data_IF_768831937542
#
_entry.id   IF_768831937542
#
_cell.length_a   1.000
_cell.length_b   1.000
_cell.length_c   1.000
_cell.angle_alpha   90.00
_cell.angle_beta   90.00
_cell.angle_gamma   90.00
#
_symmetry.space_group_name_H-M   'P 1'
#
loop_
_entity.id
_entity.type
_entity.pdbx_description
1 polymer ?
#
# COMPACT_ATOMS: atom_id res chain seq x y z
N UNK A 1 42.29 5.14 31.90
CA UNK A 1 42.28 6.23 31.14
C UNK A 1 40.82 6.89 31.20
N UNK A 2 41.05 8.08 31.86
CA UNK A 2 40.53 9.09 32.11
C UNK A 2 39.78 9.42 31.13
N UNK A 3 38.54 9.42 30.11
CA UNK A 3 37.90 10.04 29.13
C UNK A 3 37.99 11.73 29.45
N UNK A 4 38.42 12.66 28.49
CA UNK A 4 38.45 13.84 28.73
C UNK A 4 36.61 14.59 28.80
N UNK A 5 36.33 14.96 29.57
CA UNK A 5 34.60 15.70 29.89
C UNK A 5 34.81 16.33 28.45
N UNK A 6 35.47 17.27 27.81
CA UNK A 6 35.37 17.80 26.70
C UNK A 6 34.92 17.06 25.79
N UNK A 7 35.54 15.49 25.48
CA UNK A 7 34.95 14.79 24.31
C UNK A 7 33.67 14.38 25.07
N UNK A 8 33.32 13.86 25.62
CA UNK A 8 31.77 13.24 26.64
C UNK A 8 30.91 14.12 25.95
N UNK A 9 31.06 15.77 26.38
CA UNK A 9 30.28 16.84 25.92
C UNK A 9 29.98 16.83 24.37
N UNK A 10 31.33 16.84 23.89
CA UNK A 10 30.90 16.92 22.45
C UNK A 10 29.67 15.43 21.63
N UNK A 11 30.33 14.00 22.36
CA UNK A 11 29.69 13.30 21.93
C UNK A 11 27.94 13.56 22.34
N UNK A 12 27.48 13.88 23.33
CA UNK A 12 26.60 13.57 23.82
C UNK A 12 26.09 15.23 22.99
N UNK A 13 26.42 15.89 22.44
CA UNK A 13 25.99 16.70 21.72
C UNK A 13 25.83 16.70 20.10
N UNK A 14 26.30 15.50 19.67
CA UNK A 14 26.57 15.21 18.55
C UNK A 14 25.15 14.34 18.05
N UNK A 15 25.27 13.42 19.49
CA UNK A 15 23.47 12.27 19.38
C UNK A 15 22.57 13.01 20.01
N UNK A 16 22.21 15.01 20.49
CA UNK A 16 21.32 15.71 20.58
C UNK A 16 21.27 16.11 18.91
N UNK A 17 21.74 16.45 18.36
CA UNK A 17 21.57 17.28 16.96
C UNK A 17 21.29 15.94 16.05
N UNK A 18 21.56 14.96 16.22
CA UNK A 18 21.17 13.67 15.01
C UNK A 18 19.79 13.81 15.65
N UNK A 19 19.11 13.47 16.69
CA UNK A 19 17.46 13.72 17.17
C UNK A 19 17.06 15.00 16.64
N UNK A 20 17.81 16.03 16.42
CA UNK A 20 16.92 17.09 15.80
C UNK A 20 17.15 16.86 14.45
N UNK A 21 17.35 16.40 13.84
CA UNK A 21 17.63 15.97 12.62
C UNK A 21 16.28 15.43 11.85
N UNK A 22 15.95 13.93 12.88
CA UNK A 22 14.75 13.44 12.50
C UNK A 22 13.57 14.16 12.59
N UNK A 23 13.49 15.25 12.85
CA UNK A 23 12.32 16.51 13.19
C UNK A 23 11.78 17.10 12.21
N UNK A 24 12.63 17.18 10.67
CA UNK A 24 12.26 18.01 9.80
C UNK A 24 12.04 17.18 8.86
N UNK A 25 10.99 16.26 8.06
CA UNK A 25 10.11 16.13 6.81
C UNK A 25 9.34 16.61 6.77
N UNK A 26 9.64 17.83 5.96
CA UNK A 26 8.40 18.76 6.15
C UNK A 26 7.28 17.71 5.20
N UNK A 27 7.29 16.54 5.02
CA UNK A 27 5.76 16.08 4.41
C UNK A 27 5.05 15.10 5.36
N UNK A 28 5.56 15.09 6.74
CA UNK A 28 4.38 15.01 7.62
C UNK A 28 4.81 13.29 7.89
N UNK A 29 5.72 12.28 7.20
CA UNK A 29 6.05 10.87 7.48
C UNK A 29 7.87 11.37 8.31
N UNK A 30 7.61 11.23 9.75
CA UNK A 30 7.94 10.95 10.29
C UNK A 30 8.46 9.35 10.93
N UNK A 31 8.97 9.08 10.29
CA UNK A 31 9.46 6.63 10.55
C UNK A 31 9.22 7.14 12.33
N UNK A 32 9.86 8.14 12.91
CA UNK A 32 9.76 8.02 14.50
C UNK A 32 8.66 8.44 15.21
N UNK A 33 7.52 9.01 14.62
CA UNK A 33 6.17 9.62 14.67
C UNK A 33 4.89 8.13 14.67
N UNK A 34 4.60 7.35 15.94
CA UNK A 34 3.94 5.98 16.75
C UNK A 34 2.43 6.92 16.06
N UNK A 35 2.16 8.39 15.84
CA UNK A 35 0.68 8.83 15.90
C UNK A 35 0.36 8.85 14.38
N UNK A 36 1.38 8.57 13.43
CA UNK A 36 1.14 8.85 12.11
C UNK A 36 0.46 7.31 11.28
N UNK A 37 1.89 6.36 11.98
CA UNK A 37 1.80 5.11 11.32
C UNK A 37 0.37 4.49 11.24
N UNK A 38 -1.04 5.01 12.04
CA UNK A 38 -2.41 4.53 12.05
C UNK A 38 -3.03 5.60 10.72
N UNK A 39 -2.60 6.74 10.14
CA UNK A 39 -2.91 7.75 9.08
C UNK A 39 -3.06 6.68 7.88
N UNK A 40 -3.82 7.03 6.70
CA UNK A 40 -4.38 6.73 5.39
C UNK A 40 -3.79 8.35 4.88
N UNK A 41 -2.86 8.68 3.88
CA UNK A 41 -2.47 9.50 3.89
C UNK A 41 -2.79 9.97 2.22
N UNK A 42 -3.23 8.81 1.65
CA UNK A 42 -3.60 8.72 -0.05
C UNK A 42 -4.90 8.48 -0.40
N UNK A 43 -5.60 7.54 0.45
CA UNK A 43 -6.40 7.22 0.88
C UNK A 43 -7.03 5.49 0.30
N UNK A 44 -5.74 4.97 -0.25
CA UNK A 44 -5.86 3.99 -0.49
C UNK A 44 -6.58 2.68 -0.23
N UNK A 45 -6.44 2.57 1.26
CA UNK A 45 -6.96 1.63 1.91
C UNK A 45 -5.94 0.87 2.84
N UNK A 46 -4.57 1.00 2.69
CA UNK A 46 -3.74 1.05 3.52
C UNK A 46 -3.03 1.93 4.35
N UNK A 47 -3.35 1.76 5.59
CA UNK A 47 -1.99 2.80 6.82
C UNK A 47 -0.61 2.93 6.53
N UNK A 48 0.00 4.24 6.88
CA UNK A 48 1.48 4.73 6.60
C UNK A 48 1.90 3.28 6.82
N UNK A 49 1.98 2.98 8.10
CA UNK A 49 2.73 1.36 8.88
C UNK A 49 2.48 0.47 7.98
N UNK A 50 1.59 0.31 7.16
CA UNK A 50 1.16 -0.81 6.23
C UNK A 50 2.03 -0.79 5.18
N UNK A 51 1.90 0.37 4.91
CA UNK A 51 2.63 0.95 3.30
C UNK A 51 3.99 0.93 3.55
N UNK A 52 4.73 1.20 4.26
CA UNK A 52 5.98 0.97 4.99
C UNK A 52 6.45 -0.32 5.32
N UNK A 53 5.30 -1.11 5.31
CA UNK A 53 5.65 -2.84 5.58
C UNK A 53 5.46 -3.26 3.72
N UNK A 54 4.80 -3.02 3.21
CA UNK A 54 4.81 -3.39 1.28
C UNK A 54 5.76 -2.40 0.79
N UNK A 55 6.40 -1.80 1.13
CA UNK A 55 7.30 -0.92 0.22
C UNK A 55 6.86 0.14 -0.82
N UNK A 56 5.54 0.28 -0.21
CA UNK A 56 4.90 1.44 -1.00
C UNK A 56 4.74 2.89 -0.61
N UNK A 57 4.26 4.12 -1.53
CA UNK A 57 4.79 5.35 -0.52
C UNK A 57 3.46 6.03 -0.40
N UNK A 58 3.36 6.34 0.65
CA UNK A 58 1.97 6.63 1.70
C UNK A 58 1.58 8.25 1.32
N UNK A 59 2.25 8.72 0.13
CA UNK A 59 1.31 10.00 -0.41
C UNK A 59 0.88 9.43 -1.95
N UNK A 60 0.93 7.99 -2.53
CA UNK A 60 0.26 7.80 -3.59
C UNK A 60 -0.23 6.74 -3.88
N UNK A 61 -1.33 6.49 -3.90
CA UNK A 61 -2.60 5.54 -4.02
C UNK A 61 -2.00 4.35 -4.93
N UNK A 62 -1.25 4.73 -5.78
CA UNK A 62 -0.65 3.44 -6.72
C UNK A 62 0.63 3.55 -7.16
N UNK A 63 1.51 3.10 -6.13
CA UNK A 63 2.95 3.06 -6.23
C UNK A 63 4.05 2.16 -7.47
N UNK A 64 3.55 1.62 -8.47
CA UNK A 64 3.75 1.26 -9.13
C UNK A 64 3.55 1.83 -10.69
N UNK A 65 2.24 2.27 -10.57
CA UNK A 65 1.88 3.07 -11.63
C UNK A 65 0.48 2.27 -12.61
N UNK A 66 0.46 1.14 -12.47
CA UNK A 66 -0.60 0.37 -13.29
C UNK A 66 -2.01 0.65 -13.29
N UNK A 67 -2.35 1.32 -12.36
CA UNK A 67 -3.89 2.04 -12.48
C UNK A 67 -4.50 1.06 -11.28
N UNK A 68 -4.01 0.03 -10.60
CA UNK A 68 -4.56 -0.34 -9.51
C UNK A 68 -3.80 0.20 -8.02
N UNK A 69 -4.72 0.54 -6.93
CA UNK A 69 -4.91 1.22 -5.68
C UNK A 69 -3.66 0.10 -4.65
N UNK A 70 -2.39 0.60 -4.26
CA UNK A 70 -1.64 -0.39 -3.26
C UNK A 70 -2.81 -1.32 -2.53
N UNK A 71 -3.57 -0.85 -1.89
CA UNK A 71 -4.66 -1.45 -0.92
C UNK A 71 -5.55 -1.98 -1.41
N UNK A 72 -5.99 -1.97 -2.58
CA UNK A 72 -6.48 -2.91 -3.10
C UNK A 72 -6.08 -4.39 -3.54
N UNK A 73 -5.09 -3.77 -4.30
CA UNK A 73 -3.37 -5.02 -4.59
C UNK A 73 -3.08 -6.06 -2.99
N UNK A 74 -3.13 -5.49 -2.27
CA UNK A 74 -2.59 -6.23 -0.60
C UNK A 74 -3.99 -6.93 -0.47
N UNK A 75 -4.89 -6.66 -0.41
CA UNK A 75 -6.20 -7.28 -0.03
C UNK A 75 -6.43 -8.11 -1.12
N UNK A 76 -5.96 -8.30 -2.57
CA UNK A 76 -6.60 -9.24 -3.46
C UNK A 76 -5.15 -9.93 -3.74
N UNK A 77 -3.75 -10.09 -2.89
CA UNK A 77 -2.98 -11.33 -2.81
C UNK A 77 -2.34 -10.69 -4.26
N UNK A 78 -2.15 -9.41 -4.44
CA UNK A 78 -1.34 -8.85 -5.78
C UNK A 78 -0.34 -8.00 -5.13
N UNK A 79 0.13 -7.42 -5.98
CA UNK A 79 2.51 -7.21 -5.67
C UNK A 79 1.81 -5.17 -5.88
N UNK A 80 1.49 -4.72 -4.58
CA UNK A 80 1.47 -3.47 -5.08
C UNK A 80 2.90 -2.22 -5.42
N UNK A 81 3.74 -3.03 -5.71
CA UNK A 81 5.50 -2.79 -6.34
C UNK A 81 5.80 -3.28 -7.57
N UNK A 82 4.83 -3.92 -8.28
CA UNK A 82 4.80 -4.84 -9.34
C UNK A 82 4.04 -4.66 -10.72
N UNK A 83 4.09 -3.64 -11.52
CA UNK A 83 3.06 -3.29 -12.24
C UNK A 83 2.65 -3.74 -13.49
N UNK A 84 3.02 -5.03 -13.78
CA UNK A 84 2.88 -6.03 -14.30
C UNK A 84 1.55 -7.71 -14.16
N UNK A 85 1.23 -7.14 -12.98
CA UNK A 85 0.34 -8.02 -12.19
C UNK A 85 -1.08 -7.22 -12.87
N UNK A 86 -1.41 -6.13 -12.90
CA UNK A 86 -2.74 -5.77 -13.60
C UNK A 86 -3.43 -6.31 -14.59
N UNK A 87 -2.22 -7.17 -15.59
CA UNK A 87 -2.33 -8.01 -17.09
C UNK A 87 -2.68 -9.54 -16.03
N UNK A 88 -3.09 -9.62 -15.19
CA UNK A 88 -2.91 -11.29 -14.68
C UNK A 88 -4.78 -11.46 -14.49
N UNK A 89 -4.75 -12.23 -14.65
CA UNK A 89 -5.53 -13.20 -14.70
C UNK A 89 -5.86 -14.33 -14.05
N UNK A 90 -6.10 -14.55 -12.30
CA UNK A 90 -6.12 -15.43 -11.26
C UNK A 90 -6.62 -16.23 -11.63
N UNK A 91 -8.12 -15.85 -11.52
CA UNK A 91 -9.24 -16.94 -11.41
C UNK A 91 -9.65 -17.71 -12.87
N UNK A 92 -9.34 -17.27 -14.05
CA UNK A 92 -8.94 -17.66 -15.07
C UNK A 92 -10.19 -17.56 -15.77
N UNK A 93 -11.31 -16.49 -15.84
CA UNK A 93 -12.14 -16.40 -16.37
C UNK A 93 -12.17 -15.46 -17.28
N UNK A 94 -11.09 -14.50 -17.50
CA UNK A 94 -10.88 -14.00 -19.07
C UNK A 94 -10.99 -12.25 -18.70
N UNK A 95 -11.17 -12.12 -17.31
CA UNK A 95 -10.76 -10.80 -17.14
C UNK A 95 -9.24 -10.25 -16.14
N UNK A 96 -9.01 -9.25 -16.97
CA UNK A 96 -7.61 -8.56 -16.07
C UNK A 96 -7.83 -8.39 -14.76
N UNK A 97 -6.90 -8.24 -13.84
CA UNK A 97 -6.82 -7.05 -12.70
C UNK A 97 -7.18 -6.02 -12.79
N UNK A 98 -7.13 -5.44 -13.74
CA UNK A 98 -7.29 -4.30 -13.87
C UNK A 98 -8.98 -3.84 -14.52
N UNK A 99 -9.18 -5.17 -15.46
CA UNK A 99 -10.69 -4.75 -15.52
C UNK A 99 -11.30 -5.50 -14.94
N UNK A 100 -11.18 -6.35 -13.37
CA UNK A 100 -11.77 -6.72 -12.76
C UNK A 100 -12.53 -5.49 -11.33
N UNK A 101 -10.71 -4.59 -11.51
CA UNK A 101 -11.06 -3.58 -10.60
C UNK A 101 -12.11 -2.31 -10.77
N UNK A 102 -11.97 -2.41 -11.80
CA UNK A 102 -12.91 -1.30 -12.95
C UNK A 102 -14.03 -1.88 -12.86
N UNK A 103 -14.89 -3.00 -12.80
CA UNK A 103 -15.94 -3.93 -12.75
C UNK A 103 -16.31 -3.89 -11.41
N UNK A 104 -15.45 -4.31 -10.42
CA UNK A 104 -15.43 -4.29 -9.21
C UNK A 104 -15.99 -5.59 -8.87
N UNK A 105 -15.54 -6.61 -9.37
CA UNK A 105 -15.60 -7.82 -9.29
C UNK A 105 -14.02 -8.45 -8.39
N UNK A 106 -14.03 -9.61 -7.97
CA UNK A 106 -13.03 -10.11 -7.57
C UNK A 106 -12.23 -10.89 -8.11
N UNK A 107 -10.88 -10.72 -8.30
CA UNK A 107 -9.97 -11.33 -9.11
C UNK A 107 -9.50 -12.43 -8.52
N UNK A 108 -9.94 -13.31 -7.75
CA UNK A 108 -9.94 -14.82 -7.53
C UNK A 108 -10.99 -15.71 -7.55
N UNK A 109 -11.90 -14.85 -8.06
CA UNK A 109 -13.48 -15.52 -8.26
C UNK A 109 -13.74 -15.26 -9.60
N UNK A 110 -14.31 -16.31 -10.04
CA UNK A 110 -14.41 -15.72 -11.52
C UNK A 110 -16.65 -16.14 -11.40
N UNK A 111 -16.70 -16.16 -10.67
CA UNK A 111 -18.03 -16.37 -10.25
C UNK A 111 -18.41 -15.03 -8.99
N UNK A 112 -18.33 -13.53 -9.19
CA UNK A 112 -18.02 -13.32 -7.82
C UNK A 112 -19.35 -12.76 -7.23
N UNK A 113 -20.51 -12.64 -7.89
CA UNK A 113 -21.97 -12.82 -7.01
C UNK A 113 -22.46 -14.18 -6.33
N UNK A 114 -22.05 -15.07 -7.58
CA UNK A 114 -22.67 -16.75 -6.77
C UNK A 114 -23.88 -17.14 -7.85
N UNK A 115 -24.08 -16.64 -8.50
CA UNK A 115 -25.15 -16.56 -9.46
C UNK A 115 -24.96 -17.64 -10.63
N UNK A 116 -24.26 -18.43 -10.22
CA UNK A 116 -24.01 -19.24 -12.12
C UNK A 116 -22.66 -18.89 -13.20
N UNK A 117 -22.72 -17.31 -13.12
CA UNK A 117 -22.01 -16.82 -14.45
C UNK A 117 -21.01 -16.32 -14.47
N UNK A 118 -19.85 -16.64 -14.97
CA UNK A 118 -18.52 -16.23 -14.70
C UNK A 118 -18.75 -14.19 -15.09
N UNK A 119 -17.88 -13.43 -14.32
CA UNK A 119 -17.50 -12.12 -14.70
C UNK A 119 -17.40 -11.37 -15.84
N UNK A 120 -16.82 -12.12 -16.44
CA UNK A 120 -16.53 -11.89 -17.95
C UNK A 120 -17.54 -11.99 -19.04
N UNK A 121 -18.78 -12.70 -18.72
CA UNK A 121 -19.91 -13.09 -19.46
C UNK A 121 -21.21 -12.71 -18.92
N UNK A 122 -21.31 -12.24 -17.64
CA UNK A 122 -22.52 -11.62 -16.43
C UNK A 122 -22.27 -10.14 -17.10
N UNK A 123 -24.15 -9.98 -17.22
CA UNK A 123 -24.47 -8.38 -17.48
C UNK A 123 -24.18 -7.75 -16.26
N UNK A 124 -24.64 -7.96 -14.92
CA UNK A 124 -24.62 -7.54 -13.30
C UNK A 124 -23.69 -8.65 -12.61
N UNK A 125 -22.29 -8.73 -12.60
CA UNK A 125 -21.63 -9.25 -11.71
C UNK A 125 -21.11 -9.53 -10.68
N UNK A 126 -22.11 -8.51 -10.20
CA UNK A 126 -22.12 -7.69 -8.29
C UNK A 126 -23.68 -8.02 -8.24
N UNK A 127 -24.58 -8.64 -8.56
CA UNK A 127 -25.96 -8.59 -8.16
C UNK A 127 -26.48 -10.19 -8.47
N UNK A 128 -26.46 -11.08 -7.42
CA UNK A 128 -26.54 -12.36 -7.88
C UNK A 128 -28.38 -13.24 -7.91
N UNK A 129 -29.18 -11.43 -8.00
CA UNK A 129 -30.38 -11.70 -8.53
C UNK A 129 -30.95 -11.17 -10.00
N UNK A 130 -29.91 -11.39 -11.10
CA UNK A 130 -30.19 -10.83 -12.91
C UNK A 130 -30.44 -12.17 -13.31
#
# INVERSE_FOLDING_TARGET
>A
MKMNKKIVSMLVALFLTISALSAVSGDGSDPLDPSDGGADWDGDGLTNAEEQNHGTNMNNADSDGDGLPDGWEVNNGLSPTNGGDANGDPDGDGLTNAQEYAAGTNPNNADTDGDGKNDNVDQYPTDPND
#
